data_IF_097409697612
#
_entry.id   IF_097409697612
#
_cell.length_a   1.000
_cell.length_b   1.000
_cell.length_c   1.000
_cell.angle_alpha   90.00
_cell.angle_beta   90.00
_cell.angle_gamma   90.00
#
_symmetry.space_group_name_H-M   'P 1'
#
loop_
_entity.id
_entity.type
_entity.pdbx_description
1 polymer ?
#
# COMPACT_ATOMS: atom_id res chain seq x y z
N UNK A 1 25.55 11.69 0.98
CA UNK A 1 25.67 10.23 1.49
C UNK A 1 24.14 9.50 1.43
N UNK A 2 23.64 8.97 0.67
CA UNK A 2 22.66 8.51 0.37
C UNK A 2 21.87 7.77 1.60
N UNK A 3 22.21 7.21 2.39
CA UNK A 3 21.72 6.74 3.43
C UNK A 3 21.28 7.97 4.59
N UNK A 4 21.96 9.21 4.59
CA UNK A 4 21.45 10.41 5.32
C UNK A 4 20.18 11.03 4.34
N UNK A 5 20.02 11.28 3.50
CA UNK A 5 19.13 11.45 2.71
C UNK A 5 17.76 10.53 2.55
N UNK A 6 17.74 9.82 2.36
CA UNK A 6 16.86 7.95 2.77
C UNK A 6 16.28 8.55 4.11
N UNK A 7 17.21 8.69 5.36
CA UNK A 7 16.44 8.49 6.28
C UNK A 7 15.71 10.01 6.83
N UNK A 8 15.90 11.30 6.22
CA UNK A 8 15.74 12.16 6.60
C UNK A 8 14.23 12.34 5.91
N UNK A 9 14.20 11.62 4.81
CA UNK A 9 12.61 11.66 3.43
C UNK A 9 11.99 10.43 4.55
N UNK A 10 12.44 9.37 4.89
CA UNK A 10 11.67 8.83 5.94
C UNK A 10 10.77 9.13 7.32
N UNK A 11 11.77 10.49 7.82
CA UNK A 11 11.17 11.34 9.02
C UNK A 11 10.17 12.54 8.60
N UNK A 12 10.13 13.05 7.28
CA UNK A 12 9.85 13.92 6.60
C UNK A 12 8.47 13.34 6.40
N UNK A 13 8.39 12.34 5.83
CA UNK A 13 7.14 11.04 5.91
C UNK A 13 5.92 11.13 6.81
N UNK A 14 7.02 10.11 7.68
CA UNK A 14 5.79 9.88 9.02
C UNK A 14 5.65 11.28 9.58
N UNK A 15 6.08 12.19 9.73
CA UNK A 15 5.51 13.61 9.90
C UNK A 15 4.47 14.22 9.42
N UNK A 16 4.70 14.55 8.43
CA UNK A 16 3.47 14.59 7.37
C UNK A 16 2.15 13.33 7.44
N UNK A 17 2.73 12.05 7.77
CA UNK A 17 1.57 11.45 7.96
C UNK A 17 1.06 11.60 9.17
N UNK A 18 1.97 11.57 10.87
CA UNK A 18 1.25 11.80 11.49
C UNK A 18 0.25 13.07 11.85
N UNK A 19 0.63 14.00 11.11
CA UNK A 19 0.09 15.66 10.95
C UNK A 19 -1.75 15.02 10.67
N UNK A 20 -1.70 14.41 9.59
CA UNK A 20 -2.34 14.77 8.32
C UNK A 20 -3.48 13.69 9.34
N UNK A 21 -2.85 12.46 9.95
CA UNK A 21 -4.28 11.82 10.84
C UNK A 21 -4.47 12.37 11.77
N UNK A 22 -3.84 13.24 12.55
CA UNK A 22 -4.22 14.50 13.41
C UNK A 22 -4.92 15.01 12.82
N UNK A 23 -5.24 16.16 12.08
CA UNK A 23 -5.96 16.57 11.23
C UNK A 23 -7.25 16.16 11.44
N UNK A 24 -7.65 14.71 10.51
CA UNK A 24 -8.41 14.07 10.19
C UNK A 24 -9.06 13.34 12.16
N UNK A 25 -8.25 13.18 13.05
CA UNK A 25 -9.05 12.96 14.45
C UNK A 25 -9.83 13.85 15.02
N UNK A 26 -9.04 15.31 14.76
CA UNK A 26 -9.61 16.68 15.54
C UNK A 26 -11.63 16.76 14.55
N UNK A 27 -11.10 16.47 13.07
CA UNK A 27 -12.19 16.71 12.21
C UNK A 27 -13.10 15.81 12.63
N UNK A 28 -12.73 14.46 13.38
CA UNK A 28 -14.28 13.41 13.84
C UNK A 28 -14.55 13.98 15.40
N UNK A 29 -13.67 14.26 15.83
CA UNK A 29 -13.97 14.53 17.44
C UNK A 29 -15.01 16.00 16.96
N UNK A 30 -14.57 17.03 16.16
CA UNK A 30 -15.41 18.01 16.28
C UNK A 30 -17.05 17.54 15.60
N UNK A 31 -16.96 16.97 14.93
CA UNK A 31 -17.99 16.84 14.40
C UNK A 31 -19.00 15.44 15.43
N UNK A 32 -18.02 14.42 16.38
CA UNK A 32 -18.75 13.54 17.09
C UNK A 32 -19.56 14.54 18.22
N UNK A 33 -18.72 15.84 18.71
CA UNK A 33 -18.95 16.69 19.47
C UNK A 33 -20.62 17.26 19.44
N UNK A 34 -20.81 17.50 18.12
CA UNK A 34 -22.19 18.06 17.43
C UNK A 34 -23.19 17.33 17.71
N UNK A 35 -22.85 15.76 16.76
CA UNK A 35 -23.89 14.70 16.93
C UNK A 35 -24.25 14.15 18.50
N UNK A 36 -23.46 14.57 19.40
CA UNK A 36 -23.41 14.23 20.81
C UNK A 36 -24.18 15.20 21.44
N UNK A 37 -24.55 16.39 21.22
CA UNK A 37 -24.49 17.66 22.04
C UNK A 37 -26.29 17.78 21.98
N UNK A 38 -26.85 17.25 22.89
CA UNK A 38 -28.35 17.32 22.91
C UNK A 38 -29.13 18.51 23.28
N UNK A 39 -28.52 19.02 22.74
CA UNK A 39 -28.93 21.24 23.11
C UNK A 39 -28.79 21.24 21.19
N UNK A 40 -28.41 21.06 20.36
CA UNK A 40 -28.41 20.96 18.90
C UNK A 40 -29.70 19.89 18.65
N UNK A 41 -30.69 20.58 17.92
CA UNK A 41 -32.08 20.16 17.35
C UNK A 41 -31.54 19.34 16.19
N UNK A 42 -32.07 17.94 15.93
CA UNK A 42 -31.68 17.00 15.10
C UNK A 42 -31.55 17.77 13.28
N UNK A 43 -32.59 18.59 13.10
CA UNK A 43 -32.57 19.38 11.53
C UNK A 43 -31.57 20.62 11.83
N UNK A 44 -30.99 20.90 13.18
CA UNK A 44 -29.62 22.06 12.75
C UNK A 44 -28.40 21.44 13.15
N UNK A 45 -28.12 19.87 13.04
CA UNK A 45 -27.21 19.04 13.27
C UNK A 45 -26.03 19.62 12.20
N UNK A 46 -26.48 19.42 10.88
CA UNK A 46 -26.04 19.53 9.60
C UNK A 46 -25.62 21.18 9.32
N UNK A 47 -26.25 21.89 9.87
CA UNK A 47 -25.84 23.46 10.15
C UNK A 47 -24.55 23.79 11.13
N UNK A 48 -24.82 22.85 12.47
CA UNK A 48 -23.76 23.68 13.31
C UNK A 48 -22.74 22.75 13.19
N UNK A 49 -22.93 21.69 12.56
CA UNK A 49 -21.64 20.80 11.87
C UNK A 49 -20.61 21.56 10.70
N UNK A 50 -21.33 21.91 9.81
CA UNK A 50 -21.10 23.16 8.72
C UNK A 50 -20.50 24.29 9.55
N UNK A 51 -20.66 24.85 10.43
CA UNK A 51 -20.08 26.07 11.35
C UNK A 51 -18.89 25.47 12.10
N UNK A 52 -18.86 24.15 12.93
CA UNK A 52 -17.33 23.70 13.52
C UNK A 52 -15.88 23.60 11.93
N UNK A 53 -16.84 22.66 10.70
CA UNK A 53 -15.68 22.06 10.20
C UNK A 53 -16.21 22.53 8.57
N UNK A 54 -16.03 23.66 7.70
CA UNK A 54 -15.74 23.89 6.38
C UNK A 54 -16.85 22.56 5.58
N UNK A 55 -17.45 22.75 5.10
CA UNK A 55 -18.09 21.38 4.23
C UNK A 55 -16.86 21.04 3.22
N UNK A 56 -16.06 21.92 2.24
CA UNK A 56 -15.15 22.02 1.54
C UNK A 56 -14.43 20.73 2.21
N UNK A 57 -13.80 21.42 3.52
CA UNK A 57 -12.73 20.36 4.66
C UNK A 57 -13.17 19.23 4.52
N UNK A 58 -14.49 19.02 4.84
CA UNK A 58 -15.33 17.69 5.31
C UNK A 58 -14.94 16.61 3.88
N UNK A 59 -15.54 17.68 2.97
CA UNK A 59 -14.99 16.93 1.50
C UNK A 59 -13.98 16.07 1.02
N UNK A 60 -13.15 17.28 1.18
CA UNK A 60 -11.58 16.42 1.01
C UNK A 60 -11.06 15.51 2.07
N UNK A 61 -11.60 16.07 3.13
CA UNK A 61 -11.10 14.70 3.95
C UNK A 61 -11.91 13.27 4.13
N UNK A 62 -12.79 13.40 3.37
CA UNK A 62 -13.55 11.89 3.06
C UNK A 62 -12.99 11.81 1.67
N UNK A 63 -12.78 12.50 0.78
CA UNK A 63 -11.95 11.69 -0.65
C UNK A 63 -10.47 11.24 0.20
N UNK A 64 -9.91 11.71 0.91
CA UNK A 64 -8.65 11.56 1.22
C UNK A 64 -8.65 10.11 1.85
N UNK A 65 -9.57 9.88 2.82
CA UNK A 65 -9.86 8.94 3.56
C UNK A 65 -10.20 7.61 3.04
N UNK A 66 -10.89 7.62 1.99
CA UNK A 66 -11.45 7.12 0.65
C UNK A 66 -9.89 6.19 0.34
N UNK A 67 -9.26 7.62 0.16
CA UNK A 67 -7.74 6.21 -0.74
C UNK A 67 -6.72 5.87 0.48
N UNK A 68 -7.39 6.85 1.96
CA UNK A 68 -6.63 5.89 2.73
C UNK A 68 -7.23 4.43 3.80
N UNK A 69 -8.49 4.43 3.57
CA UNK A 69 -9.29 2.96 3.70
C UNK A 69 -8.52 1.88 2.23
N UNK A 70 -7.79 1.58 2.01
CA UNK A 70 -7.23 0.91 0.78
C UNK A 70 -7.85 -0.66 1.81
N UNK A 71 -8.36 -1.54 0.83
CA UNK A 71 -8.54 -2.88 1.21
C UNK A 71 -7.14 -3.55 1.42
N UNK A 72 -7.55 -3.63 2.51
CA UNK A 72 -6.01 -4.33 3.16
C UNK A 72 -4.79 -5.37 3.17
N UNK A 73 -5.44 -5.85 1.29
CA UNK A 73 -4.79 -6.80 1.19
C UNK A 73 -3.79 -6.41 -0.01
N UNK A 74 -3.74 -5.83 -0.46
CA UNK A 74 -3.41 -5.74 -1.62
C UNK A 74 -2.80 -4.16 -2.59
N UNK A 75 -2.49 -3.36 -1.29
CA UNK A 75 -1.99 -1.79 -1.38
C UNK A 75 -0.55 -2.16 -1.58
N UNK A 76 0.59 -3.09 -1.46
CA UNK A 76 1.80 -3.54 -1.70
C UNK A 76 2.36 -4.00 -2.85
N UNK A 77 1.60 -5.10 -3.42
CA UNK A 77 1.46 -5.27 -4.51
C UNK A 77 1.33 -3.88 -5.86
N UNK A 78 0.63 -3.26 -5.81
CA UNK A 78 0.34 -1.84 -6.14
C UNK A 78 1.82 -0.74 -6.02
N UNK A 79 2.16 -1.15 -4.83
CA UNK A 79 3.82 -0.59 -4.65
C UNK A 79 5.14 -1.20 -5.15
N UNK A 80 4.72 -2.10 -5.26
CA UNK A 80 5.97 -2.78 -6.19
C UNK A 80 5.52 -2.74 -7.59
N UNK A 81 4.57 -2.79 -8.11
CA UNK A 81 4.19 -2.29 -9.64
C UNK A 81 4.65 -0.98 -10.08
N UNK A 82 4.50 0.16 -8.57
CA UNK A 82 4.86 1.52 -9.32
C UNK A 82 7.00 2.12 -9.44
N UNK A 83 7.37 0.64 -8.59
CA UNK A 83 9.16 0.22 -8.24
C UNK A 83 9.47 -0.73 -8.74
N UNK A 84 8.93 -1.61 -9.63
CA UNK A 84 9.38 -2.99 -10.14
C UNK A 84 10.73 -2.78 -11.22
N UNK A 85 10.70 -1.82 -12.22
CA UNK A 85 11.65 -0.95 -12.47
C UNK A 85 12.54 -0.73 -11.84
N UNK A 86 12.76 -0.75 -11.13
CA UNK A 86 14.10 -0.20 -9.85
C UNK A 86 14.50 -1.82 -9.19
N UNK A 87 13.71 -2.29 -8.59
CA UNK A 87 13.97 -3.42 -8.18
C UNK A 87 14.41 -4.36 -9.03
N UNK A 88 14.57 -4.33 -10.21
CA UNK A 88 14.92 -4.99 -11.40
C UNK A 88 16.27 -5.20 -11.71
N UNK A 89 16.83 -3.97 -11.61
CA UNK A 89 18.11 -3.18 -11.52
C UNK A 89 19.10 -4.08 -10.42
N UNK A 90 17.92 -4.77 -9.29
CA UNK A 90 19.41 -5.72 -8.58
C UNK A 90 18.94 -6.93 -8.50
N UNK A 91 17.66 -7.20 -8.77
CA UNK A 91 17.07 -8.47 -8.10
C UNK A 91 18.09 -9.34 -8.71
N UNK A 92 18.12 -9.38 -10.03
CA UNK A 92 18.89 -10.63 -10.33
C UNK A 92 20.26 -10.98 -10.17
N UNK A 93 21.48 -10.26 -10.01
CA UNK A 93 22.16 -10.32 -9.60
C UNK A 93 22.25 -10.64 -7.63
N UNK A 94 21.25 -10.43 -6.81
CA UNK A 94 20.57 -10.67 -5.43
C UNK A 94 20.57 -12.47 -5.52
N UNK A 95 19.67 -12.45 -6.80
CA UNK A 95 19.30 -13.96 -7.41
C UNK A 95 20.18 -15.49 -7.19
N UNK A 96 21.25 -14.52 -8.27
CA UNK A 96 22.28 -15.52 -8.31
C UNK A 96 22.83 -15.87 -7.24
N UNK A 97 23.37 -14.93 -6.37
CA UNK A 97 24.42 -14.78 -5.36
C UNK A 97 23.44 -15.63 -4.04
N UNK A 98 22.39 -15.60 -3.76
CA UNK A 98 21.65 -16.41 -2.34
C UNK A 98 21.45 -17.38 -3.10
N UNK A 99 21.42 -18.78 -1.99
CA UNK A 99 20.96 -20.14 -2.06
C UNK A 99 19.53 -20.08 -1.09
N UNK A 100 18.34 -19.88 -2.16
CA UNK A 100 17.53 -20.15 -1.50
C UNK A 100 16.57 -22.09 -1.20
N UNK A 101 16.33 -22.40 0.15
CA UNK A 101 15.95 -23.00 0.75
C UNK A 101 15.10 -23.60 1.39
N UNK A 102 14.40 -24.72 1.68
CA UNK A 102 12.62 -24.75 1.93
C UNK A 102 13.23 -26.00 2.87
N UNK A 103 12.22 -26.81 4.06
CA UNK A 103 12.16 -27.82 4.59
C UNK A 103 11.22 -28.94 3.24
N UNK A 104 10.71 -28.21 2.59
CA UNK A 104 10.01 -29.10 1.31
C UNK A 104 10.73 -28.94 0.50
N UNK A 105 11.34 -29.63 -0.53
CA UNK A 105 11.60 -29.36 -1.60
C UNK A 105 10.54 -29.04 -2.82
N UNK A 106 9.46 -29.51 -2.94
CA UNK A 106 8.46 -29.20 -4.14
C UNK A 106 7.89 -28.03 -3.43
N UNK A 107 8.75 -26.94 -2.12
CA UNK A 107 7.55 -25.88 -2.07
C UNK A 107 7.48 -25.08 -3.34
N UNK A 108 5.91 -24.88 -3.74
CA UNK A 108 5.79 -23.93 -4.65
C UNK A 108 6.53 -22.19 -5.33
N UNK A 109 6.65 -21.88 -3.84
CA UNK A 109 7.78 -20.79 -4.02
C UNK A 109 8.84 -20.94 -4.01
N UNK A 110 9.76 -21.97 -3.73
CA UNK A 110 11.15 -22.08 -4.27
C UNK A 110 11.45 -22.73 -5.96
N UNK A 111 9.90 -23.01 -6.38
CA UNK A 111 9.72 -23.73 -7.98
C UNK A 111 9.58 -22.41 -8.63
N UNK A 112 8.62 -21.16 -7.94
CA UNK A 112 8.79 -19.51 -8.83
C UNK A 112 10.16 -18.98 -8.61
N UNK A 113 11.01 -19.39 -7.78
CA UNK A 113 12.87 -18.66 -7.64
C UNK A 113 13.63 -19.14 -8.37
N UNK A 114 13.22 -20.17 -8.84
CA UNK A 114 13.93 -21.13 -10.01
C UNK A 114 14.09 -20.44 -11.46
N UNK A 115 12.27 -20.84 -11.79
CA UNK A 115 11.66 -19.95 -12.81
C UNK A 115 12.13 -18.52 -13.12
N UNK A 116 12.11 -18.15 -11.46
CA UNK A 116 12.46 -16.22 -11.60
C UNK A 116 14.36 -16.82 -12.42
N UNK A 117 14.97 -17.16 -11.86
CA UNK A 117 16.31 -17.01 -12.39
C UNK A 117 16.54 -18.12 -13.51
N UNK A 118 15.98 -18.45 -14.00
CA UNK A 118 16.09 -19.35 -16.05
C UNK A 118 15.64 -17.81 -16.81
N UNK A 119 14.62 -16.89 -16.31
CA UNK A 119 13.63 -15.77 -16.91
C UNK A 119 14.70 -14.52 -17.04
N UNK A 120 15.58 -14.38 -15.74
CA UNK A 120 16.91 -13.72 -15.87
C UNK A 120 18.18 -13.79 -16.35
N UNK A 121 18.20 -15.26 -16.62
CA UNK A 121 19.37 -15.28 -17.35
C UNK A 121 18.99 -15.73 -19.32
N UNK A 122 18.05 -15.62 -19.36
CA UNK A 122 17.05 -15.70 -20.39
C UNK A 122 17.34 -14.40 -20.90
N UNK A 123 16.65 -13.80 -22.64
CA UNK A 123 16.20 -12.72 -23.37
C UNK A 123 15.91 -11.49 -22.53
N UNK A 124 16.04 -10.00 -22.22
CA UNK A 124 15.25 -9.24 -21.90
C UNK A 124 13.80 -9.64 -22.95
N UNK A 125 13.09 -9.47 -21.64
CA UNK A 125 11.53 -9.52 -21.67
C UNK A 125 10.67 -11.19 -22.51
N UNK A 126 11.36 -12.13 -21.71
CA UNK A 126 11.02 -13.73 -21.62
C UNK A 126 9.39 -13.47 -21.13
N UNK A 127 8.64 -13.60 -21.98
CA UNK A 127 7.01 -13.87 -21.03
C UNK A 127 7.25 -14.64 -19.96
N UNK A 128 6.55 -14.93 -19.06
CA UNK A 128 6.29 -15.78 -18.02
C UNK A 128 5.13 -16.84 -18.51
N UNK A 129 5.85 -18.17 -18.39
CA UNK A 129 4.82 -19.16 -18.49
C UNK A 129 3.59 -19.09 -17.85
N UNK A 130 2.39 -20.03 -18.54
CA UNK A 130 1.18 -19.91 -17.77
C UNK A 130 1.18 -21.25 -17.08
N UNK A 131 1.68 -22.28 -16.98
CA UNK A 131 1.97 -22.80 -15.88
C UNK A 131 3.04 -22.34 -14.68
N UNK A 132 3.75 -21.13 -14.52
CA UNK A 132 4.42 -20.46 -12.85
C UNK A 132 3.49 -20.96 -12.17
N UNK A 133 4.60 -21.52 -11.05
CA UNK A 133 3.75 -22.14 -9.56
C UNK A 133 3.50 -20.68 -8.76
N UNK A 134 2.42 -20.21 -8.62
CA UNK A 134 1.51 -19.35 -8.30
C UNK A 134 0.85 -19.90 -6.77
N UNK A 135 1.04 -20.63 -6.35
CA UNK A 135 0.20 -21.66 -5.43
C UNK A 135 0.56 -20.73 -4.21
N UNK A 136 1.52 -20.20 -3.62
CA UNK A 136 2.62 -19.85 -3.00
C UNK A 136 1.29 -17.73 -2.60
N UNK A 137 0.80 -17.71 -3.66
CA UNK A 137 0.39 -16.17 -3.81
C UNK A 137 -1.02 -16.39 -3.29
N UNK A 138 -1.52 -15.55 -2.25
CA UNK A 138 -3.24 -15.28 -1.86
C UNK A 138 -3.64 -15.21 -2.65
N UNK A 139 -5.02 -15.95 -2.85
CA UNK A 139 -5.79 -15.53 -4.19
C UNK A 139 -6.63 -14.37 -4.14
N UNK A 140 -6.48 -13.59 -3.23
CA UNK A 140 -6.96 -12.00 -3.38
C UNK A 140 -6.21 -11.34 -4.38
N UNK A 141 -4.55 -11.66 -4.10
CA UNK A 141 -4.08 -10.99 -5.01
C UNK A 141 -3.46 -11.28 -6.20
N UNK A 142 -3.93 -12.77 -6.75
CA UNK A 142 -3.71 -13.51 -8.24
C UNK A 142 -4.64 -12.68 -9.06
N UNK A 143 -5.52 -11.87 -9.15
CA UNK A 143 -6.82 -11.34 -9.50
C UNK A 143 -5.99 -9.88 -10.16
N UNK A 144 -5.31 -9.70 -9.53
CA UNK A 144 -4.51 -8.02 -9.92
C UNK A 144 -3.37 -8.72 -11.02
N UNK A 145 -2.52 -10.04 -10.68
CA UNK A 145 -1.18 -10.48 -11.64
C UNK A 145 -1.67 -11.13 -12.97
N UNK A 146 -2.97 -11.78 -13.10
CA UNK A 146 -3.06 -11.90 -14.21
C UNK A 146 -4.17 -11.27 -15.06
N UNK A 147 -3.88 -9.92 -15.04
CA UNK A 147 -4.66 -8.74 -15.33
C UNK A 147 -3.91 -8.01 -16.74
#
# INVERSE_FOLDING_TARGET
>A
DCHSDAKKDLAEFRQRMASAINDKLRLFQNLGEVLLDSSVADEAVRTVSFQRVAETTLRTALEQTKQLIRPSQDAYVDLFGRRYSYVRQFAPAFMQQLTFRSSHDAHPLLQALRLLRELDASKPRCPVPSDAPMAFIPAASRREISA
#
